data_IF_897343409383
#
_entry.id   IF_897343409383
#
_cell.length_a   1.000
_cell.length_b   1.000
_cell.length_c   1.000
_cell.angle_alpha   90.00
_cell.angle_beta   90.00
_cell.angle_gamma   90.00
#
_symmetry.space_group_name_H-M   'P 1'
#
loop_
_entity.id
_entity.type
_entity.pdbx_description
1 polymer ?
#
# COMPACT_ATOMS: atom_id res chain seq x y z
N UNK A 1 17.84 8.22 5.83
CA UNK A 1 18.51 9.28 6.73
C UNK A 1 17.46 9.81 7.47
N UNK A 2 16.94 10.30 8.88
CA UNK A 2 15.71 10.49 9.15
C UNK A 2 15.99 11.89 9.29
N UNK A 3 14.79 13.07 8.89
CA UNK A 3 14.84 14.47 8.64
C UNK A 3 15.42 14.90 10.21
N UNK A 4 15.63 14.56 11.56
CA UNK A 4 15.69 14.67 12.80
C UNK A 4 17.37 14.56 12.46
N UNK A 5 17.54 13.48 12.19
CA UNK A 5 19.40 13.14 12.57
C UNK A 5 20.22 14.27 11.45
N UNK A 6 19.55 14.28 10.16
CA UNK A 6 19.75 15.22 9.28
C UNK A 6 19.81 16.50 9.61
N UNK A 7 18.86 17.05 10.56
CA UNK A 7 18.82 18.53 11.18
C UNK A 7 20.07 18.54 12.41
N UNK A 8 20.09 17.60 13.53
CA UNK A 8 21.37 17.50 14.21
C UNK A 8 22.54 18.29 13.47
N UNK A 9 23.06 17.37 12.37
CA UNK A 9 24.34 17.12 12.01
C UNK A 9 24.42 18.33 11.10
N UNK A 10 23.41 19.21 10.45
CA UNK A 10 23.30 20.63 9.51
C UNK A 10 23.59 21.48 10.35
N UNK A 11 22.90 21.38 12.11
CA UNK A 11 23.01 22.80 13.34
C UNK A 11 24.41 22.46 13.83
N UNK A 12 25.00 20.95 13.58
CA UNK A 12 26.47 20.85 13.97
C UNK A 12 27.62 21.55 13.12
N UNK A 13 27.44 21.14 11.95
CA UNK A 13 27.75 22.30 10.36
C UNK A 13 27.94 23.64 10.71
N UNK A 14 26.64 24.20 10.94
CA UNK A 14 26.17 25.74 11.12
C UNK A 14 26.87 26.34 12.29
N UNK A 15 27.03 25.62 13.83
CA UNK A 15 27.48 25.89 14.86
C UNK A 15 29.19 25.79 14.57
N UNK A 16 29.77 25.17 13.69
CA UNK A 16 31.14 25.11 13.65
C UNK A 16 31.67 26.26 12.39
N UNK A 17 30.69 26.55 11.03
CA UNK A 17 30.83 28.26 10.83
C UNK A 17 30.88 29.50 11.66
N UNK A 18 30.21 28.74 12.70
CA UNK A 18 29.85 30.11 13.27
C UNK A 18 30.91 30.33 14.36
N UNK A 19 31.81 29.08 15.03
CA UNK A 19 33.18 29.12 15.68
C UNK A 19 34.00 29.48 14.71
N UNK A 20 34.11 29.69 13.61
CA UNK A 20 35.03 30.02 12.22
C UNK A 20 34.34 31.83 11.98
N UNK A 21 34.23 32.18 12.48
CA UNK A 21 33.33 33.70 12.02
C UNK A 21 32.91 34.15 10.74
N UNK A 22 32.13 32.41 10.77
CA UNK A 22 31.48 32.63 8.89
C UNK A 22 30.20 32.73 9.50
N UNK A 23 29.29 33.44 8.59
CA UNK A 23 27.68 34.08 9.07
C UNK A 23 26.93 32.74 8.45
N UNK A 24 25.79 32.77 8.72
CA UNK A 24 24.73 31.87 8.39
C UNK A 24 23.80 32.54 7.26
N UNK A 25 23.98 33.87 6.92
CA UNK A 25 23.83 34.95 5.97
C UNK A 25 24.60 34.59 5.18
N UNK A 26 26.01 33.79 4.94
CA UNK A 26 26.96 34.18 3.49
C UNK A 26 26.47 33.06 3.48
N UNK A 27 26.08 31.33 3.82
CA UNK A 27 25.41 30.42 3.61
C UNK A 27 24.58 30.25 2.80
N UNK A 28 23.79 31.79 2.65
CA UNK A 28 22.78 31.45 2.23
C UNK A 28 23.04 32.06 1.22
N UNK A 29 23.14 33.26 0.61
CA UNK A 29 23.61 34.41 -0.15
C UNK A 29 24.64 32.91 -1.03
N UNK A 30 25.77 32.08 -0.56
CA UNK A 30 26.21 31.49 -0.96
C UNK A 30 25.25 29.96 -1.95
N UNK A 31 24.65 29.29 -1.15
CA UNK A 31 23.77 28.67 -1.65
C UNK A 31 22.45 28.85 -2.54
N UNK A 32 22.38 30.36 -2.66
CA UNK A 32 20.72 30.88 -2.75
C UNK A 32 19.59 29.97 -2.82
N UNK A 33 19.59 29.80 -1.44
CA UNK A 33 18.39 28.87 -1.06
C UNK A 33 17.83 30.16 0.40
N UNK A 34 16.29 29.57 0.26
CA UNK A 34 15.57 30.58 1.40
C UNK A 34 15.96 30.48 2.75
N UNK A 35 16.10 31.35 3.94
CA UNK A 35 16.18 31.14 5.41
C UNK A 35 14.92 30.17 6.01
N UNK A 36 14.02 30.31 5.36
CA UNK A 36 13.12 29.12 5.73
C UNK A 36 13.34 28.00 5.15
N UNK A 37 13.67 27.65 4.33
CA UNK A 37 13.96 26.36 4.20
C UNK A 37 15.57 25.89 4.76
N UNK A 38 16.75 26.55 5.31
CA UNK A 38 17.56 26.76 6.14
C UNK A 38 17.19 26.59 7.63
N UNK A 39 15.89 26.81 7.95
CA UNK A 39 15.53 26.75 9.50
C UNK A 39 14.94 25.27 9.24
N UNK A 40 14.20 25.03 8.39
CA UNK A 40 13.36 23.74 8.38
C UNK A 40 13.84 22.30 8.07
N UNK A 41 15.54 22.35 7.75
CA UNK A 41 16.56 21.55 7.51
C UNK A 41 17.21 21.77 8.70
N UNK A 42 17.42 22.94 9.09
CA UNK A 42 18.27 22.99 10.89
C UNK A 42 17.14 22.11 12.37
N UNK A 43 15.75 22.65 11.74
CA UNK A 43 15.25 21.65 12.85
C UNK A 43 14.54 19.97 12.44
N UNK A 44 14.75 19.37 11.43
CA UNK A 44 14.40 18.56 10.97
C UNK A 44 13.21 18.34 11.04
N UNK A 45 12.52 19.71 9.96
CA UNK A 45 11.03 19.47 9.54
C UNK A 45 11.40 18.94 7.83
N UNK A 46 12.40 19.30 7.08
CA UNK A 46 12.87 18.42 5.73
C UNK A 46 14.01 18.53 5.33
N UNK A 47 14.19 17.60 4.25
CA UNK A 47 15.66 16.76 4.16
C UNK A 47 15.67 17.84 2.46
N UNK A 48 16.98 18.65 2.54
CA UNK A 48 17.46 19.43 1.08
C UNK A 48 17.28 18.46 -0.23
N UNK A 49 16.57 18.93 -0.76
CA UNK A 49 17.01 18.17 -2.23
C UNK A 49 18.27 18.12 -3.18
N UNK A 50 18.12 17.53 -3.91
CA UNK A 50 19.40 17.25 -4.76
C UNK A 50 19.94 17.96 -5.15
N UNK A 51 19.57 19.27 -5.94
CA UNK A 51 20.46 20.17 -5.75
C UNK A 51 20.67 21.37 -4.96
N UNK A 52 19.89 21.34 -3.70
CA UNK A 52 20.78 22.03 -2.50
C UNK A 52 21.81 21.11 -1.88
N UNK A 53 21.72 19.92 -2.38
CA UNK A 53 23.17 18.96 -1.73
C UNK A 53 24.23 19.35 -2.47
N UNK A 54 24.25 19.39 -3.70
CA UNK A 54 25.07 19.49 -4.66
C UNK A 54 25.56 21.28 -4.51
N UNK A 55 24.66 21.99 -4.03
CA UNK A 55 25.07 23.52 -4.28
C UNK A 55 25.86 23.35 -2.03
N UNK A 56 24.92 22.54 -1.13
CA UNK A 56 26.33 22.40 0.11
C UNK A 56 27.26 21.68 -0.07
N UNK A 57 27.57 20.59 -1.02
CA UNK A 57 28.56 20.07 -1.42
C UNK A 57 29.84 20.61 -1.97
N UNK A 58 29.27 21.55 -2.52
CA UNK A 58 30.08 22.84 -3.57
C UNK A 58 30.40 23.81 -2.92
N UNK A 59 29.53 24.14 -1.49
CA UNK A 59 30.02 25.07 -0.27
C UNK A 59 30.93 24.68 0.52
N UNK A 60 30.56 23.40 1.31
CA UNK A 60 31.50 22.77 1.80
C UNK A 60 33.01 22.78 1.58
N UNK A 61 33.21 22.56 0.12
CA UNK A 61 34.47 21.75 -0.69
C UNK A 61 35.85 23.07 -0.94
N UNK A 62 34.44 24.41 -1.20
CA UNK A 62 35.46 25.87 -1.03
C UNK A 62 35.91 25.80 0.33
N UNK A 63 35.01 25.30 1.20
CA UNK A 63 35.64 26.06 2.40
C UNK A 63 36.74 25.24 3.32
N UNK A 64 36.61 23.52 2.77
CA UNK A 64 37.45 22.37 2.75
C UNK A 64 39.03 22.78 1.80
N UNK A 65 38.93 23.55 0.65
CA UNK A 65 39.84 23.60 -0.39
C UNK A 65 40.59 24.86 -0.12
N UNK A 66 40.12 25.81 0.19
CA UNK A 66 40.75 27.53 0.69
C UNK A 66 41.86 27.11 1.61
N UNK A 67 42.94 27.52 0.57
CA UNK A 67 44.10 27.78 1.79
C UNK A 67 43.58 29.72 1.87
N UNK A 68 42.56 29.74 2.29
CA UNK A 68 42.62 30.91 3.07
C UNK A 68 43.62 31.39 3.60
N UNK A 69 44.38 32.36 3.03
CA UNK A 69 45.83 32.59 3.91
C UNK A 69 44.96 33.33 5.54
N UNK A 70 45.54 32.73 6.10
CA UNK A 70 45.56 32.61 7.63
C UNK A 70 44.27 31.72 8.66
N UNK A 71 43.92 30.95 8.04
CA UNK A 71 43.02 29.98 8.78
C UNK A 71 43.62 28.61 8.30
N UNK A 72 44.41 28.52 9.39
CA UNK A 72 44.71 26.79 9.17
C UNK A 72 43.33 26.27 10.52
N UNK A 73 42.39 25.56 9.72
CA UNK A 73 41.64 24.83 10.31
C UNK A 73 42.19 23.50 11.09
N UNK A 74 41.80 23.13 12.26
CA UNK A 74 42.32 22.86 13.28
C UNK A 74 41.74 21.62 13.00
N UNK A 75 42.75 20.62 13.61
CA UNK A 75 42.13 19.00 12.93
C UNK A 75 40.60 18.71 13.50
N UNK A 76 40.52 19.25 14.67
CA UNK A 76 38.78 19.22 15.14
C UNK A 76 38.05 19.87 14.20
N UNK A 77 37.48 20.79 13.46
CA UNK A 77 36.69 22.07 12.71
C UNK A 77 36.72 20.77 11.46
N UNK A 78 38.33 20.29 10.83
CA UNK A 78 38.00 20.05 9.71
C UNK A 78 37.49 18.61 9.50
N UNK A 79 37.78 18.20 10.95
CA UNK A 79 36.66 16.53 11.06
C UNK A 79 35.23 16.70 11.14
N UNK A 80 34.62 18.34 11.92
CA UNK A 80 33.31 18.29 12.10
C UNK A 80 32.24 18.53 10.90
N UNK A 81 33.48 19.45 9.54
CA UNK A 81 33.19 20.09 8.49
C UNK A 81 33.21 18.34 7.16
N UNK A 82 34.19 18.20 7.63
CA UNK A 82 34.33 16.50 6.77
C UNK A 82 33.12 15.75 6.84
N UNK A 83 32.86 15.81 8.04
CA UNK A 83 31.90 14.70 9.02
C UNK A 83 30.59 14.77 8.17
N UNK A 84 30.23 16.11 8.08
CA UNK A 84 28.97 16.72 7.04
C UNK A 84 29.16 16.72 5.95
N UNK A 85 30.45 16.58 5.22
CA UNK A 85 30.41 16.24 3.78
C UNK A 85 30.46 14.96 3.42
N UNK A 86 30.64 14.05 4.26
CA UNK A 86 30.73 12.64 4.08
C UNK A 86 29.10 12.48 3.79
N UNK A 87 28.13 12.98 5.01
CA UNK A 87 27.14 12.87 4.78
C UNK A 87 25.96 13.11 3.72
N UNK A 88 26.75 14.75 3.26
CA UNK A 88 26.13 15.04 2.38
C UNK A 88 26.36 14.33 0.69
N UNK A 89 27.70 13.72 0.72
CA UNK A 89 28.19 12.42 -0.50
C UNK A 89 27.30 11.52 -0.15
N UNK A 90 27.39 10.71 0.88
CA UNK A 90 26.32 9.50 0.79
C UNK A 90 24.99 10.05 0.29
N UNK A 91 24.29 11.09 0.79
CA UNK A 91 22.59 10.98 0.53
C UNK A 91 22.98 11.60 -1.48
N UNK A 92 23.76 12.09 -1.96
CA UNK A 92 24.04 12.65 -3.30
C UNK A 92 24.44 11.16 -4.24
N UNK A 93 25.09 9.95 -3.70
CA UNK A 93 25.46 8.77 -3.94
C UNK A 93 24.20 8.20 -4.25
N UNK A 94 23.78 7.77 -2.83
CA UNK A 94 21.87 7.22 -2.70
C UNK A 94 21.25 8.19 -4.10
N UNK A 95 21.27 8.78 -4.44
CA UNK A 95 20.03 9.31 -4.88
C UNK A 95 20.01 8.93 -6.49
N UNK A 96 21.43 8.94 -6.87
CA UNK A 96 22.32 8.47 -8.15
C UNK A 96 21.90 6.92 -8.17
N UNK A 97 21.78 6.50 -7.38
CA UNK A 97 21.60 4.70 -7.30
C UNK A 97 20.35 4.81 -7.60
N UNK A 98 19.46 5.42 -7.16
CA UNK A 98 17.76 5.14 -7.54
C UNK A 98 17.13 5.35 -8.32
N UNK A 99 17.97 6.76 -9.06
CA UNK A 99 17.74 6.99 -10.46
C UNK A 99 17.98 5.86 -11.54
N UNK A 100 19.30 5.42 -11.05
CA UNK A 100 19.84 4.31 -12.10
C UNK A 100 18.68 2.75 -11.81
N UNK A 101 18.36 2.52 -11.01
CA UNK A 101 17.82 1.51 -10.06
C UNK A 101 16.38 1.57 -10.84
N UNK A 102 15.42 2.92 -10.95
CA UNK A 102 14.63 3.56 -11.39
C UNK A 102 14.46 3.03 -13.21
N UNK A 103 15.51 3.11 -13.59
CA UNK A 103 16.11 2.71 -15.03
C UNK A 103 15.97 1.28 -15.39
N UNK A 104 17.02 0.68 -14.87
CA UNK A 104 16.91 -0.59 -14.95
C UNK A 104 15.11 -1.40 -14.45
N UNK A 105 14.80 -0.84 -13.71
CA UNK A 105 13.07 -1.59 -13.33
C UNK A 105 12.35 -0.85 -14.92
N UNK A 106 12.27 0.29 -15.19
CA UNK A 106 11.85 0.48 -16.60
C UNK A 106 11.93 -0.22 -17.75
N UNK A 107 13.31 -0.80 -17.88
CA UNK A 107 13.83 -1.58 -18.93
C UNK A 107 13.66 -3.05 -19.11
N UNK A 108 13.09 -3.37 -17.78
CA UNK A 108 12.77 -5.16 -17.43
C UNK A 108 11.37 -5.27 -17.61
N UNK A 109 10.49 -4.32 -17.70
CA UNK A 109 9.58 -4.26 -18.63
C UNK A 109 9.08 -3.65 -20.41
N UNK A 110 10.50 -3.61 -20.82
CA UNK A 110 10.08 -2.61 -22.07
C UNK A 110 9.21 -3.51 -23.23
N UNK A 111 9.80 -4.69 -23.35
CA UNK A 111 8.91 -5.62 -24.12
C UNK A 111 7.17 -5.84 -23.31
N UNK A 112 7.00 -5.28 -22.39
CA UNK A 112 5.75 -5.63 -22.16
C UNK A 112 5.12 -4.18 -22.21
N UNK A 113 4.30 -2.97 -23.09
CA UNK A 113 4.33 -1.38 -22.72
C UNK A 113 3.09 -1.27 -21.62
N UNK A 114 2.24 -2.51 -21.63
CA UNK A 114 1.44 -2.34 -21.02
C UNK A 114 1.67 -2.18 -19.05
N UNK A 115 2.74 -3.05 -19.01
CA UNK A 115 2.91 -2.90 -17.47
C UNK A 115 4.24 -2.07 -17.49
N UNK A 116 5.13 -1.47 -18.42
CA UNK A 116 5.93 -0.41 -18.08
C UNK A 116 5.31 0.62 -18.00
N UNK A 117 3.86 0.83 -18.52
CA UNK A 117 2.89 2.44 -18.24
C UNK A 117 3.00 2.28 -16.89
N UNK A 118 2.18 1.02 -16.35
CA UNK A 118 1.62 0.40 -15.38
C UNK A 118 3.32 0.73 -13.95
N UNK A 119 4.17 0.32 -13.91
CA UNK A 119 5.55 0.36 -13.28
C UNK A 119 5.81 1.67 -13.12
N UNK A 120 5.89 2.56 -14.23
CA UNK A 120 6.25 4.37 -14.45
C UNK A 120 5.74 4.95 -13.79
N UNK A 121 4.27 4.83 -13.51
CA UNK A 121 3.68 5.15 -12.31
C UNK A 121 4.01 4.77 -11.12
N UNK A 122 4.27 3.76 -11.14
CA UNK A 122 4.37 3.53 -9.26
C UNK A 122 5.43 3.92 -9.15
N UNK A 123 6.75 3.90 -10.08
CA UNK A 123 7.68 4.79 -9.52
C UNK A 123 7.53 6.50 -9.67
N UNK A 124 6.73 6.92 -10.43
CA UNK A 124 6.89 8.75 -10.56
C UNK A 124 6.02 9.08 -9.70
N UNK A 125 4.91 8.52 -8.64
CA UNK A 125 4.32 8.56 -7.86
C UNK A 125 4.65 8.19 -6.10
N UNK A 126 6.14 7.24 -6.34
CA UNK A 126 6.87 6.82 -5.17
C UNK A 126 6.11 5.74 -4.34
N UNK A 127 5.79 4.99 -4.71
CA UNK A 127 4.50 4.05 -4.57
C UNK A 127 5.49 2.38 -3.77
N UNK A 128 6.10 2.17 -4.07
CA UNK A 128 7.07 1.20 -3.86
C UNK A 128 8.31 1.31 -3.64
N UNK A 129 8.82 1.22 -2.33
CA UNK A 129 10.21 1.26 -1.35
C UNK A 129 11.22 0.22 -2.12
N UNK A 130 10.90 -0.98 -2.75
CA UNK A 130 11.84 -2.07 -3.54
C UNK A 130 11.10 -2.68 -5.00
N UNK A 131 12.14 -3.38 -5.46
CA UNK A 131 11.59 -4.17 -6.59
C UNK A 131 12.54 -5.74 -6.64
N UNK A 132 11.75 -6.24 -6.81
CA UNK A 132 12.15 -7.56 -7.20
C UNK A 132 11.70 -8.25 -8.54
N UNK A 133 12.92 -8.65 -9.46
CA UNK A 133 12.91 -9.49 -10.66
C UNK A 133 13.18 -10.70 -10.39
N UNK A 134 12.07 -12.01 -10.50
CA UNK A 134 12.29 -12.98 -10.01
C UNK A 134 12.75 -13.96 -10.81
N UNK A 135 12.83 -13.19 -12.35
CA UNK A 135 13.54 -14.04 -13.35
C UNK A 135 14.74 -13.67 -12.98
N UNK A 136 15.35 -12.56 -13.02
CA UNK A 136 16.98 -12.70 -12.77
C UNK A 136 17.92 -12.30 -11.35
N UNK A 137 16.86 -12.85 -10.26
CA UNK A 137 16.98 -13.05 -8.86
C UNK A 137 17.25 -11.82 -8.37
N UNK A 138 16.78 -10.55 -8.79
CA UNK A 138 17.92 -8.93 -8.47
C UNK A 138 16.61 -8.19 -7.76
N UNK A 139 17.49 -7.92 -7.15
CA UNK A 139 16.49 -7.39 -5.96
C UNK A 139 17.00 -5.27 -6.01
N UNK A 140 16.23 -5.04 -5.98
CA UNK A 140 16.73 -3.12 -6.00
C UNK A 140 15.84 -2.35 -4.85
N UNK A 141 16.86 -1.56 -4.70
CA UNK A 141 16.02 -1.00 -3.02
C UNK A 141 15.81 0.50 -4.21
N UNK A 142 14.84 1.24 -3.61
CA UNK A 142 14.46 2.38 -4.10
C UNK A 142 13.27 3.04 -3.58
N UNK A 143 13.60 2.86 -1.80
CA UNK A 143 13.09 3.57 -0.87
C UNK A 143 13.76 5.12 -0.64
N UNK A 144 14.53 5.74 -1.14
CA UNK A 144 15.13 6.94 -1.20
C UNK A 144 15.22 7.64 -2.15
N UNK A 145 13.83 8.00 -2.84
CA UNK A 145 13.17 9.25 -3.78
C UNK A 145 13.07 10.09 -3.77
N UNK A 146 13.03 10.67 -4.83
CA UNK A 146 12.78 12.48 -4.44
C UNK A 146 11.52 12.52 -3.96
N UNK A 147 11.10 13.98 -3.61
CA UNK A 147 10.15 14.32 -3.78
C UNK A 147 8.85 14.40 -5.12
N UNK A 148 7.70 14.02 -5.10
CA UNK A 148 6.95 14.53 -6.87
C UNK A 148 6.99 15.54 -6.96
N UNK A 149 8.14 15.80 -8.22
CA UNK A 149 8.48 17.01 -9.04
C UNK A 149 7.12 17.51 -9.63
N UNK A 150 7.60 18.64 -9.76
CA UNK A 150 6.00 19.41 -10.88
C UNK A 150 6.10 18.99 -12.24
N UNK A 151 7.31 18.51 -12.82
CA UNK A 151 6.94 17.87 -14.00
C UNK A 151 6.17 16.81 -13.71
N UNK A 152 5.88 15.77 -12.88
CA UNK A 152 5.06 14.44 -12.66
C UNK A 152 3.65 15.28 -12.68
N UNK A 153 3.65 16.17 -11.52
CA UNK A 153 2.35 16.51 -11.70
C UNK A 153 1.66 17.39 -13.26
N UNK A 154 2.64 17.81 -13.77
CA UNK A 154 1.89 18.57 -15.15
C UNK A 154 1.83 17.27 -16.12
N UNK A 155 2.36 16.33 -16.01
CA UNK A 155 2.34 15.15 -16.91
C UNK A 155 1.03 14.36 -16.62
N UNK A 156 0.37 14.59 -15.29
CA UNK A 156 -0.75 13.84 -14.92
C UNK A 156 -1.61 14.71 -14.78
N UNK A 157 -1.83 16.19 -15.22
CA UNK A 157 -3.02 17.14 -15.12
C UNK A 157 -4.10 16.95 -15.49
N UNK A 158 -3.72 15.90 -16.98
CA UNK A 158 -4.88 15.97 -17.67
C UNK A 158 -5.93 14.70 -17.01
N UNK A 159 -5.44 13.63 -16.44
CA UNK A 159 -5.96 12.65 -15.48
C UNK A 159 -6.79 13.32 -14.35
N UNK A 160 -6.42 14.02 -13.49
CA UNK A 160 -6.61 14.84 -12.70
C UNK A 160 -8.10 15.98 -13.19
N UNK A 161 -7.81 16.28 -14.26
CA UNK A 161 -9.23 17.26 -14.59
C UNK A 161 -9.92 16.12 -15.06
N UNK A 162 -9.77 15.44 -15.71
CA UNK A 162 -10.89 14.54 -16.29
C UNK A 162 -11.24 13.52 -14.91
N UNK A 163 -10.66 13.50 -14.00
CA UNK A 163 -11.21 12.29 -12.60
C UNK A 163 -11.97 13.31 -11.96
N UNK A 164 -11.82 15.20 -11.62
CA UNK A 164 -13.01 15.91 -11.44
C UNK A 164 -13.70 15.83 -12.05
N UNK A 165 -13.88 16.23 -13.05
CA UNK A 165 -15.16 16.24 -14.35
C UNK A 165 -15.98 15.20 -14.17
N UNK A 166 -15.39 13.73 -13.84
CA UNK A 166 -16.15 12.52 -13.99
C UNK A 166 -16.91 12.80 -12.56
N UNK A 167 -16.09 12.62 -11.47
CA UNK A 167 -16.72 13.03 -10.15
C UNK A 167 -17.84 14.08 -10.22
N UNK A 168 -17.44 15.21 -10.71
CA UNK A 168 -19.25 16.36 -10.51
C UNK A 168 -20.16 16.06 -11.82
N UNK A 169 -19.64 15.43 -12.76
CA UNK A 169 -21.02 14.67 -13.34
C UNK A 169 -21.32 13.57 -13.08
N UNK A 170 -20.68 12.68 -12.12
CA UNK A 170 -21.53 11.38 -11.50
C UNK A 170 -22.63 12.38 -10.53
N UNK A 171 -21.80 13.23 -9.71
CA UNK A 171 -22.86 14.07 -8.96
C UNK A 171 -23.90 14.61 -9.56
N UNK A 172 -23.75 15.39 -10.48
CA UNK A 172 -24.72 15.84 -11.04
C UNK A 172 -26.09 14.98 -11.73
N UNK A 173 -25.72 13.95 -12.81
CA UNK A 173 -26.74 12.89 -12.83
C UNK A 173 -27.29 12.53 -12.04
N UNK A 174 -26.57 12.24 -11.14
CA UNK A 174 -26.89 11.31 -9.81
C UNK A 174 -28.81 12.11 -8.80
N UNK A 175 -28.15 13.61 -9.15
CA UNK A 175 -29.35 14.88 -9.07
C UNK A 175 -30.62 14.74 -9.64
N UNK A 176 -30.61 14.66 -10.92
CA UNK A 176 -31.50 14.12 -11.80
C UNK A 176 -32.43 13.20 -11.05
N UNK A 177 -32.55 12.44 -10.18
CA UNK A 177 -33.47 11.86 -9.72
C UNK A 177 -33.99 12.15 -8.46
N UNK A 178 -35.20 12.37 -7.64
CA UNK A 178 -35.69 12.25 -6.43
C UNK A 178 -35.89 10.61 -5.55
N UNK A 179 -35.62 11.04 -3.90
CA UNK A 179 -35.69 9.50 -3.56
C UNK A 179 -37.06 8.61 -3.70
N UNK A 180 -37.37 8.77 -4.53
CA UNK A 180 -38.76 8.25 -4.93
C UNK A 180 -38.42 7.30 -6.25
N UNK A 181 -37.08 8.06 -7.02
CA UNK A 181 -36.96 7.68 -8.21
C UNK A 181 -35.74 7.43 -8.46
N UNK A 182 -35.06 7.43 -7.28
CA UNK A 182 -33.47 7.06 -7.32
C UNK A 182 -32.86 5.93 -7.54
N UNK A 183 -33.56 4.77 -7.22
CA UNK A 183 -33.18 3.41 -7.66
C UNK A 183 -33.04 3.26 -9.39
N UNK A 184 -33.99 3.94 -10.07
CA UNK A 184 -33.49 4.33 -11.69
C UNK A 184 -32.10 4.69 -11.95
N UNK A 185 -31.55 5.29 -11.26
CA UNK A 185 -30.13 6.38 -11.55
C UNK A 185 -29.49 5.89 -12.40
N UNK A 186 -28.98 6.56 -13.23
CA UNK A 186 -27.98 5.86 -14.35
C UNK A 186 -26.80 5.53 -13.98
N UNK A 187 -26.38 6.18 -13.06
CA UNK A 187 -25.12 5.90 -12.15
C UNK A 187 -25.13 5.14 -11.33
N UNK A 188 -26.02 4.21 -10.60
CA UNK A 188 -26.04 3.59 -10.43
C UNK A 188 -25.35 1.75 -10.54
N UNK A 189 -25.02 1.03 -9.56
CA UNK A 189 -24.30 -0.29 -9.86
C UNK A 189 -25.59 -0.96 -10.04
N UNK A 190 -25.77 -2.02 -10.96
CA UNK A 190 -26.48 -2.68 -11.03
C UNK A 190 -27.30 -3.92 -9.91
N UNK A 191 -26.56 -4.33 -8.50
CA UNK A 191 -26.96 -4.77 -7.99
C UNK A 191 -26.56 -4.44 -6.52
N UNK A 192 -27.37 -3.28 -5.92
CA UNK A 192 -26.90 -2.14 -4.96
C UNK A 192 -28.47 -3.06 -4.05
N UNK A 193 -28.19 -3.27 -3.08
CA UNK A 193 -29.40 -3.48 -2.01
C UNK A 193 -30.64 -2.71 -2.03
N UNK A 194 -31.79 -2.74 -1.42
CA UNK A 194 -32.44 -1.24 -1.15
C UNK A 194 -32.02 -0.07 -0.06
N UNK A 195 -31.11 -0.93 0.60
CA UNK A 195 -30.69 -0.41 2.05
C UNK A 195 -29.14 0.74 1.20
N UNK A 196 -28.30 -0.13 0.34
CA UNK A 196 -27.25 0.90 -0.38
C UNK A 196 -27.59 1.28 -0.91
N UNK A 197 -28.56 1.76 -1.83
CA UNK A 197 -29.22 2.68 -2.32
C UNK A 197 -29.51 4.05 -1.59
N UNK A 198 -30.63 3.75 -0.54
CA UNK A 198 -31.19 4.86 0.66
C UNK A 198 -29.43 5.60 1.17
N UNK A 199 -28.40 4.62 1.76
CA UNK A 199 -27.44 4.74 2.35
C UNK A 199 -26.78 6.04 1.42
N UNK A 200 -26.34 5.40 0.16
CA UNK A 200 -25.74 6.51 -1.08
C UNK A 200 -26.79 7.87 -1.85
N UNK A 201 -28.08 7.46 -1.44
CA UNK A 201 -28.66 8.75 -1.42
C UNK A 201 -28.25 9.94 -0.52
N UNK A 202 -28.58 9.25 1.07
CA UNK A 202 -28.03 10.18 2.01
C UNK A 202 -26.58 10.51 1.88
N UNK A 203 -25.40 10.24 1.70
CA UNK A 203 -24.24 10.34 1.76
C UNK A 203 -23.53 11.40 0.48
N UNK A 204 -24.42 11.31 -0.19
CA UNK A 204 -24.72 12.33 -1.88
C UNK A 204 -24.98 13.37 -1.88
N UNK A 205 -23.98 14.56 -2.24
CA UNK A 205 -24.89 16.02 -1.76
C UNK A 205 -25.88 16.12 -3.01
N UNK A 206 -27.22 16.17 -2.46
CA UNK A 206 -28.24 16.70 -3.04
C UNK A 206 -28.74 18.42 -3.22
N UNK A 207 -29.65 18.51 -4.03
CA UNK A 207 -29.96 19.94 -4.14
C UNK A 207 -30.55 20.50 -3.37
N UNK A 208 -31.36 19.80 -2.47
CA UNK A 208 -32.41 20.40 -1.31
C UNK A 208 -31.20 20.34 0.04
N UNK A 209 -29.87 19.96 0.27
CA UNK A 209 -28.97 20.61 0.92
C UNK A 209 -28.85 22.07 0.76
N UNK A 210 -28.83 22.79 -0.28
CA UNK A 210 -28.66 23.60 -0.49
C UNK A 210 -30.36 25.45 -0.63
N UNK A 211 -30.12 25.44 0.42
CA UNK A 211 -30.91 26.53 0.26
C UNK A 211 -30.94 28.29 -0.48
N UNK A 212 -31.10 27.75 -1.41
CA UNK A 212 -30.78 28.68 -2.45
C UNK A 212 -31.51 28.95 -3.24
N UNK A 213 -32.36 29.78 -3.37
CA UNK A 213 -33.18 30.70 -3.84
C UNK A 213 -32.60 31.23 -5.77
N UNK A 214 -31.78 30.45 -5.72
CA UNK A 214 -30.79 30.42 -7.03
C UNK A 214 -30.91 29.41 -7.83
N UNK A 215 -30.83 29.22 -9.27
CA UNK A 215 -30.92 28.25 -10.11
C UNK A 215 -29.57 27.59 -10.47
N UNK A 216 -29.09 26.39 -9.30
CA UNK A 216 -28.14 25.72 -9.34
C UNK A 216 -27.18 24.67 -10.85
N UNK A 217 -26.66 25.40 -11.28
CA UNK A 217 -26.26 24.83 -12.42
C UNK A 217 -25.06 23.52 -12.88
N UNK A 218 -24.92 23.01 -11.34
CA UNK A 218 -23.71 21.62 -10.99
C UNK A 218 -24.03 21.34 -9.62
N UNK A 219 -24.47 20.56 -8.83
CA UNK A 219 -24.52 20.25 -7.39
C UNK A 219 -22.79 19.63 -7.16
N UNK A 220 -22.58 19.02 -8.04
CA UNK A 220 -21.07 18.62 -7.81
C UNK A 220 -20.22 19.82 -7.56
N UNK A 221 -20.29 20.81 -8.51
CA UNK A 221 -19.32 21.66 -8.50
C UNK A 221 -19.39 22.76 -7.44
N UNK A 222 -21.08 22.68 -6.99
CA UNK A 222 -20.98 23.55 -5.67
C UNK A 222 -20.69 23.01 -4.24
N UNK A 223 -21.03 21.23 -4.45
CA UNK A 223 -20.54 21.00 -3.53
C UNK A 223 -18.94 20.63 -2.60
N UNK A 224 -18.29 20.53 -3.90
CA UNK A 224 -16.85 20.32 -4.06
C UNK A 224 -16.00 21.65 -3.25
N UNK A 225 -17.36 22.85 -4.06
CA UNK A 225 -16.47 24.16 -3.43
C UNK A 225 -16.74 24.93 -1.94
N UNK A 226 -17.92 24.47 -1.47
CA UNK A 226 -18.29 24.27 0.00
C UNK A 226 -17.35 23.79 0.80
N UNK A 227 -17.04 22.18 0.47
CA UNK A 227 -16.65 21.16 1.34
C UNK A 227 -14.98 21.44 1.26
N UNK A 228 -13.94 22.04 0.15
CA UNK A 228 -13.04 22.51 -0.24
C UNK A 228 -12.62 23.81 0.76
N UNK A 229 -13.96 24.70 0.78
CA UNK A 229 -13.50 26.27 0.73
C UNK A 229 -12.86 26.98 0.29
N UNK A 230 -13.06 26.33 -1.11
CA UNK A 230 -12.61 27.27 -2.57
C UNK A 230 -13.69 27.98 -3.49
N UNK A 231 -13.41 28.94 -4.10
CA UNK A 231 -14.04 29.54 -5.27
C UNK A 231 -14.69 28.55 -6.05
N UNK A 232 -16.24 28.36 -6.56
CA UNK A 232 -16.41 27.44 -7.83
C UNK A 232 -16.03 27.62 -9.13
N UNK A 233 -15.02 28.79 -9.15
CA UNK A 233 -15.09 28.89 -10.65
C UNK A 233 -13.24 28.65 -10.17
N UNK A 234 -12.54 28.51 -9.60
CA UNK A 234 -11.40 27.32 -9.12
C UNK A 234 -11.96 25.82 -9.25
N UNK A 235 -12.53 25.38 -8.79
CA UNK A 235 -13.53 23.63 -9.19
C UNK A 235 -13.86 23.72 -11.43
N UNK A 236 -14.47 24.76 -11.70
CA UNK A 236 -14.40 24.66 -12.90
C UNK A 236 -13.26 24.62 -13.84
N UNK A 237 -12.43 25.77 -13.36
CA UNK A 237 -11.04 25.72 -13.83
C UNK A 237 -9.96 24.31 -13.53
N UNK A 238 -10.40 23.53 -12.75
CA UNK A 238 -9.86 22.27 -12.54
C UNK A 238 -10.31 21.44 -13.42
N UNK A 239 -11.54 20.93 -13.47
CA UNK A 239 -12.68 20.15 -14.45
C UNK A 239 -12.40 20.68 -15.72
N UNK A 240 -11.76 22.12 -16.45
CA UNK A 240 -11.52 21.79 -17.66
C UNK A 240 -10.00 21.96 -17.83
N UNK A 241 -9.10 21.96 -16.77
CA UNK A 241 -7.60 21.57 -17.54
C UNK A 241 -7.11 22.65 -17.12
N UNK A 242 -7.79 24.09 -17.10
CA UNK A 242 -7.04 25.51 -17.26
C UNK A 242 -6.22 25.89 -16.04
N UNK A 243 -6.44 24.79 -14.62
CA UNK A 243 -5.38 25.02 -13.55
C UNK A 243 -5.61 24.00 -13.07
N UNK A 244 -4.66 23.80 -11.51
CA UNK A 244 -4.17 22.58 -11.04
C UNK A 244 -4.07 23.09 -9.76
N UNK A 245 -5.01 21.89 -8.68
CA UNK A 245 -4.99 21.59 -7.28
C UNK A 245 -3.79 22.57 -6.34
N UNK A 246 -3.74 23.51 -5.56
CA UNK A 246 -2.59 22.80 -4.60
C UNK A 246 -2.39 21.96 -3.65
N UNK A 247 -0.89 21.61 -3.92
CA UNK A 247 -1.19 19.80 -2.83
C UNK A 247 -2.45 19.84 -1.42
N UNK A 248 -2.34 21.09 -1.04
CA UNK A 248 -3.24 21.36 0.39
C UNK A 248 -4.73 20.95 -0.02
N UNK A 249 -4.87 21.17 -1.43
CA UNK A 249 -6.55 21.26 -2.03
C UNK A 249 -6.38 19.84 -2.39
N UNK A 250 -5.48 19.01 -2.58
CA UNK A 250 -4.99 18.07 -3.18
C UNK A 250 -5.37 17.25 -1.81
N UNK A 251 -4.76 17.45 -0.98
CA UNK A 251 -5.50 16.29 0.27
C UNK A 251 -6.54 17.12 1.24
N UNK A 252 -7.00 17.93 1.12
CA UNK A 252 -8.51 17.97 1.54
C UNK A 252 -9.24 17.09 0.10
N UNK A 253 -8.94 17.05 -1.08
CA UNK A 253 -9.89 16.14 -1.58
C UNK A 253 -9.93 14.69 -1.39
N UNK A 254 -8.50 14.05 -1.05
CA UNK A 254 -8.69 12.84 -0.54
C UNK A 254 -9.31 12.33 0.13
N UNK A 255 -9.34 13.42 1.16
CA UNK A 255 -10.06 13.15 2.85
C UNK A 255 -11.51 13.33 2.30
N UNK A 256 -12.00 14.17 2.23
CA UNK A 256 -13.53 14.33 1.51
C UNK A 256 -13.92 12.59 0.82
N UNK A 257 -13.07 12.71 -0.25
CA UNK A 257 -13.33 11.15 -0.72
C UNK A 257 -12.81 10.34 -0.23
N UNK A 258 -12.18 10.26 0.84
CA UNK A 258 -11.58 8.63 1.49
C UNK A 258 -10.71 8.14 0.29
N UNK A 259 -10.08 8.98 0.02
CA UNK A 259 -8.69 8.19 -0.93
C UNK A 259 -7.41 8.49 -0.20
N UNK A 260 -6.35 7.37 -0.54
CA UNK A 260 -5.22 6.82 0.36
C UNK A 260 -4.19 7.33 -1.11
N UNK A 261 -3.02 6.87 -0.58
CA UNK A 261 -1.67 7.16 -1.30
C UNK A 261 -1.67 8.62 -2.23
N UNK A 262 -0.31 8.92 -2.56
CA UNK A 262 0.44 9.77 -3.29
C UNK A 262 0.06 10.00 -4.59
N UNK A 263 -0.23 9.06 -5.47
CA UNK A 263 -1.63 9.36 -6.81
C UNK A 263 -2.75 9.32 -6.79
N UNK A 264 -3.22 9.20 -5.94
CA UNK A 264 -4.72 9.52 -5.88
C UNK A 264 -5.37 10.57 -6.80
N UNK A 265 -6.32 10.38 -7.23
CA UNK A 265 -6.48 11.28 -8.46
C UNK A 265 -5.95 11.41 -9.39
N UNK A 266 -4.89 11.07 -9.59
CA UNK A 266 -3.72 11.41 -10.74
C UNK A 266 -3.33 9.92 -11.95
N UNK A 267 -2.81 9.02 -11.48
CA UNK A 267 -2.59 7.71 -11.84
C UNK A 267 -3.38 7.01 -12.68
N UNK A 268 -4.55 6.87 -12.21
CA UNK A 268 -6.03 6.46 -12.72
C UNK A 268 -6.58 7.59 -13.47
N UNK A 269 -7.56 6.77 -14.72
CA UNK A 269 -8.97 7.62 -14.51
C UNK A 269 -9.78 6.53 -13.90
N UNK A 270 -10.81 7.38 -12.96
CA UNK A 270 -12.03 6.99 -12.36
C UNK A 270 -13.17 7.21 -13.18
N UNK A 271 -13.90 6.09 -13.39
CA UNK A 271 -15.41 5.66 -13.44
C UNK A 271 -16.52 6.04 -12.38
N UNK A 272 -17.61 5.48 -13.01
CA UNK A 272 -19.07 6.14 -12.09
C UNK A 272 -18.57 4.75 -11.18
N UNK A 273 -18.15 3.34 -10.85
CA UNK A 273 -17.84 2.49 -10.38
C UNK A 273 -16.59 2.50 -9.13
N UNK A 274 -15.94 3.36 -9.75
CA UNK A 274 -14.69 3.85 -8.70
C UNK A 274 -15.40 4.51 -8.05
N UNK A 275 -16.44 5.73 -8.15
CA UNK A 275 -16.45 6.99 -6.96
C UNK A 275 -17.97 5.89 -6.23
N UNK A 276 -18.32 4.88 -6.26
CA UNK A 276 -19.33 4.06 -4.75
C UNK A 276 -18.75 3.67 -3.93
N UNK A 277 -17.30 3.56 -3.70
CA UNK A 277 -16.88 3.06 -2.32
C UNK A 277 -16.40 4.34 -1.60
N UNK A 278 -16.30 5.86 -2.68
CA UNK A 278 -16.23 6.62 -1.88
C UNK A 278 -17.57 7.44 -0.88
N UNK A 279 -18.74 7.52 -1.81
CA UNK A 279 -20.19 7.49 -0.82
C UNK A 279 -20.88 6.12 -0.45
N UNK A 280 -20.51 4.76 -0.56
CA UNK A 280 -21.05 3.66 -0.04
C UNK A 280 -20.10 3.49 0.77
N UNK A 281 -20.13 3.68 2.37
CA UNK A 281 -19.41 3.30 3.24
C UNK A 281 -19.27 1.50 3.92
N UNK A 282 -21.02 1.22 3.56
CA UNK A 282 -20.84 -0.18 3.79
C UNK A 282 -20.18 -1.04 2.92
N UNK A 283 -19.57 -0.45 1.87
CA UNK A 283 -19.29 -1.12 0.93
C UNK A 283 -17.81 -1.47 1.06
N UNK A 284 -17.17 -0.15 1.39
CA UNK A 284 -15.86 -0.01 1.96
C UNK A 284 -15.25 -0.91 3.07
N UNK A 285 -16.46 -0.79 3.84
CA UNK A 285 -15.97 -1.78 5.55
C UNK A 285 -16.20 -2.95 4.96
N UNK A 286 -17.55 -3.51 4.31
CA UNK A 286 -17.33 -5.00 3.67
C UNK A 286 -15.97 -5.43 2.95
N UNK A 287 -15.73 -4.65 2.23
CA UNK A 287 -13.98 -4.82 1.47
C UNK A 287 -13.47 -4.77 2.40
N UNK A 288 -13.04 -4.17 3.24
CA UNK A 288 -12.01 -4.17 4.35
C UNK A 288 -12.09 -5.08 5.19
N UNK A 289 -13.33 -5.47 5.80
CA UNK A 289 -13.69 -7.32 6.37
C UNK A 289 -12.93 -8.06 5.41
N UNK A 290 -13.86 -8.00 4.03
CA UNK A 290 -13.01 -9.11 3.35
C UNK A 290 -11.71 -9.69 3.38
N UNK A 291 -10.76 -8.38 3.43
CA UNK A 291 -9.55 -8.09 3.22
C UNK A 291 -9.06 -8.77 4.81
N UNK A 292 -9.50 -8.74 5.79
CA UNK A 292 -8.72 -8.86 6.82
C UNK A 292 -9.39 -9.99 7.37
N UNK A 293 -10.42 -10.65 7.07
CA UNK A 293 -10.84 -12.10 6.56
C UNK A 293 -9.91 -12.86 5.85
N UNK A 294 -9.51 -12.44 4.77
CA UNK A 294 -8.35 -13.29 3.71
C UNK A 294 -7.34 -13.36 4.40
N UNK A 295 -6.44 -12.36 4.93
CA UNK A 295 -5.15 -12.42 5.88
C UNK A 295 -5.03 -13.39 6.58
N UNK A 296 -6.84 -13.33 7.40
CA UNK A 296 -6.54 -14.21 9.08
C UNK A 296 -6.46 -15.46 8.35
N UNK A 297 -7.08 -16.04 7.03
CA UNK A 297 -7.16 -17.44 6.46
C UNK A 297 -5.65 -17.58 5.61
N UNK A 298 -5.02 -16.31 5.16
CA UNK A 298 -3.87 -17.04 4.70
C UNK A 298 -3.34 -17.21 5.67
N UNK A 299 -2.92 -16.45 6.82
CA UNK A 299 -1.86 -16.62 8.21
C UNK A 299 -2.67 -18.12 8.50
N UNK A 300 -3.69 -18.80 8.58
CA UNK A 300 -3.78 -19.65 9.22
C UNK A 300 -3.36 -21.00 8.13
N UNK A 301 -3.80 -20.42 6.81
CA UNK A 301 -2.76 -21.33 6.40
C UNK A 301 -1.53 -21.56 6.12
N UNK A 302 -0.98 -20.81 6.16
CA UNK A 302 0.57 -20.60 6.10
C UNK A 302 1.20 -21.08 7.92
N UNK A 303 0.32 -21.43 8.71
CA UNK A 303 0.35 -21.83 10.35
C UNK A 303 0.46 -23.09 10.15
N UNK A 304 -0.83 -23.47 9.13
CA UNK A 304 -0.82 -25.00 9.22
C UNK A 304 0.42 -25.48 8.01
N UNK A 305 0.57 -25.08 7.19
CA UNK A 305 2.05 -25.83 6.25
C UNK A 305 3.41 -25.96 7.04
N UNK A 306 3.60 -25.05 8.02
CA UNK A 306 4.88 -24.70 9.18
C UNK A 306 4.39 -25.96 10.33
N UNK A 307 3.04 -26.01 10.84
CA UNK A 307 2.94 -27.16 11.72
C UNK A 307 2.95 -28.94 10.83
N UNK A 308 2.37 -28.53 9.55
CA UNK A 308 2.62 -30.35 8.87
C UNK A 308 4.09 -30.15 8.44
N UNK A 309 4.57 -29.00 7.78
CA UNK A 309 5.83 -29.67 7.64
C UNK A 309 6.66 -30.19 8.89
N UNK A 310 6.56 -29.53 9.90
CA UNK A 310 7.99 -29.71 10.95
C UNK A 310 7.16 -30.29 11.70
N UNK A 311 6.10 -30.97 11.81
CA UNK A 311 5.63 -32.12 12.82
C UNK A 311 4.82 -33.06 12.12
N UNK A 312 4.46 -33.08 10.78
CA UNK A 312 4.02 -34.18 10.19
C UNK A 312 4.05 -35.64 10.63
N UNK A 313 5.24 -35.89 11.95
CA UNK A 313 5.48 -37.64 12.10
C UNK A 313 4.43 -37.60 13.44
N UNK A 314 3.81 -36.00 14.07
CA UNK A 314 3.21 -37.00 15.12
C UNK A 314 1.97 -37.00 14.83
N UNK A 315 1.17 -38.17 15.44
CA UNK A 315 0.39 -38.66 15.69
C UNK A 315 -0.90 -37.87 15.40
N UNK A 316 -1.30 -36.75 16.63
CA UNK A 316 -2.06 -35.68 15.85
C UNK A 316 -2.45 -34.56 14.89
N UNK A 317 -1.15 -34.18 13.97
CA UNK A 317 -1.15 -33.85 13.08
C UNK A 317 -1.40 -35.04 12.20
N UNK A 318 -0.68 -35.70 11.93
CA UNK A 318 -1.99 -36.82 10.75
C UNK A 318 -2.94 -37.11 11.07
N UNK A 319 -3.62 -37.21 12.24
CA UNK A 319 -5.29 -37.05 12.13
C UNK A 319 -5.84 -35.85 11.60
N UNK A 320 -5.45 -34.82 11.86
CA UNK A 320 -5.40 -33.62 11.60
C UNK A 320 -5.61 -33.27 9.67
N UNK A 321 -4.62 -34.09 9.24
CA UNK A 321 -4.18 -34.50 7.92
C UNK A 321 -5.68 -35.26 6.97
N UNK A 322 -6.17 -36.46 7.87
CA UNK A 322 -7.41 -37.29 7.41
C UNK A 322 -8.60 -36.32 7.30
N UNK A 323 -8.40 -36.11 8.56
CA UNK A 323 -9.78 -34.51 8.54
C UNK A 323 -10.26 -33.48 7.69
N UNK A 324 -8.54 -33.05 7.13
CA UNK A 324 -8.75 -32.15 6.04
C UNK A 324 -9.06 -33.11 4.62
N UNK A 325 -8.66 -33.92 4.09
CA UNK A 325 -8.72 -34.77 2.97
C UNK A 325 -10.35 -34.99 3.38
N UNK A 326 -11.07 -35.89 4.16
CA UNK A 326 -12.12 -36.03 4.54
C UNK A 326 -12.98 -35.34 4.07
N UNK A 327 -12.47 -33.51 4.10
CA UNK A 327 -13.57 -32.32 4.22
C UNK A 327 -13.09 -31.67 2.71
N UNK A 328 -12.05 -31.99 1.85
CA UNK A 328 -12.44 -31.35 0.56
C UNK A 328 -13.60 -32.11 -0.50
N UNK A 329 -13.77 -30.15 -0.53
CA UNK A 329 -14.96 -31.11 -1.97
C UNK A 329 -13.98 -31.27 -3.24
N UNK A 330 -14.88 -31.93 -3.97
CA UNK A 330 -14.46 -31.78 -5.57
C UNK A 330 -13.11 -32.59 -5.66
N UNK A 331 -12.65 -33.43 -5.33
CA UNK A 331 -11.00 -33.85 -6.03
C UNK A 331 -11.44 -35.12 -5.56
N UNK A 332 -11.46 -36.15 -6.82
CA UNK A 332 -11.84 -37.93 -6.06
C UNK A 332 -10.33 -38.62 -5.19
N UNK A 333 -11.16 -39.15 -4.61
CA UNK A 333 -10.21 -40.24 -3.66
C UNK A 333 -8.52 -40.34 -4.35
N UNK A 334 -8.56 -41.16 -5.34
CA UNK A 334 -7.20 -41.25 -6.38
C UNK A 334 -6.78 -39.71 -6.84
N UNK A 335 -7.14 -38.99 -6.84
CA UNK A 335 -6.18 -37.30 -7.08
C UNK A 335 -5.87 -36.86 -5.85
N UNK A 336 -6.77 -37.06 -4.76
CA UNK A 336 -6.11 -36.69 -3.04
C UNK A 336 -4.37 -37.63 -2.68
N UNK A 337 -4.87 -38.69 -3.01
CA UNK A 337 -3.59 -39.70 -2.62
C UNK A 337 -2.27 -39.04 -3.34
N UNK A 338 -2.94 -38.49 -4.27
CA UNK A 338 -1.53 -37.77 -5.28
C UNK A 338 -0.63 -36.77 -5.13
N UNK A 339 -1.50 -36.18 -4.03
CA UNK A 339 -1.14 -34.42 -3.83
C UNK A 339 -0.30 -34.58 -2.36
N UNK A 340 0.77 -33.77 -2.53
CA UNK A 340 1.90 -33.57 -1.27
C UNK A 340 0.60 -32.89 -0.34
N UNK A 341 0.93 -32.95 1.15
CA UNK A 341 0.16 -32.59 2.59
C UNK A 341 0.18 -31.14 2.23
N UNK A 342 0.90 -29.89 1.87
CA UNK A 342 1.13 -28.54 1.43
C UNK A 342 0.20 -28.03 0.82
N UNK A 343 -0.30 -29.15 -0.68
CA UNK A 343 -1.31 -28.92 -1.32
C UNK A 343 -2.02 -29.13 -0.88
N UNK A 344 -2.46 -30.26 -0.19
CA UNK A 344 -4.14 -30.61 0.30
C UNK A 344 -4.18 -29.04 0.92
N UNK A 345 -3.09 -29.12 2.47
CA UNK A 345 -3.65 -28.01 3.11
C UNK A 345 -3.79 -26.37 2.12
N UNK A 346 -3.10 -26.40 1.18
CA UNK A 346 -3.75 -25.24 0.11
C UNK A 346 -5.02 -25.69 -0.78
N UNK A 347 -5.70 -26.54 -0.94
CA UNK A 347 -6.95 -26.96 -1.26
C UNK A 347 -7.94 -26.39 -0.57
N UNK A 348 -7.65 -27.27 1.00
CA UNK A 348 -8.76 -26.99 1.90
C UNK A 348 -8.85 -25.41 2.55
N UNK A 349 -8.09 -24.77 2.26
CA UNK A 349 -8.00 -23.38 2.71
C UNK A 349 -8.93 -22.60 1.05
N UNK A 350 -8.55 -23.29 0.19
CA UNK A 350 -8.88 -22.88 -1.14
C UNK A 350 -10.67 -22.94 -0.68
N UNK A 351 -11.28 -23.80 -0.70
CA UNK A 351 -12.51 -24.33 -0.80
C UNK A 351 -13.26 -23.26 0.59
N UNK A 352 -12.62 -23.39 1.46
CA UNK A 352 -12.92 -22.44 2.06
C UNK A 352 -13.44 -20.85 1.92
N UNK A 353 -12.46 -20.44 0.92
CA UNK A 353 -12.72 -19.29 0.24
C UNK A 353 -13.58 -19.08 -0.54
N UNK A 354 -13.88 -20.10 -1.57
CA UNK A 354 -14.39 -20.31 -2.93
C UNK A 354 -16.28 -20.54 -2.10
N UNK A 355 -16.60 -20.75 -1.18
CA UNK A 355 -17.67 -21.39 -0.60
C UNK A 355 -17.99 -19.47 -0.07
N UNK A 356 -17.28 -18.82 0.51
CA UNK A 356 -17.14 -17.83 1.17
C UNK A 356 -17.83 -16.54 0.27
N UNK A 357 -16.83 -16.25 -1.06
CA UNK A 357 -16.99 -15.59 -2.09
C UNK A 357 -18.41 -16.17 -2.51
N UNK A 358 -18.49 -17.65 -2.76
CA UNK A 358 -19.85 -17.56 -4.03
C UNK A 358 -21.03 -16.70 -3.32
N UNK A 359 -21.19 -16.64 -1.79
CA UNK A 359 -22.17 -16.07 -1.39
C UNK A 359 -21.98 -14.68 -1.30
N UNK A 360 -20.93 -13.97 -1.68
CA UNK A 360 -20.88 -12.64 -1.13
C UNK A 360 -20.79 -11.62 -2.96
N UNK A 361 -20.68 -12.83 -3.67
CA UNK A 361 -20.84 -11.55 -5.32
C UNK A 361 -22.48 -12.36 -5.69
N UNK A 362 -23.23 -11.60 -5.46
CA UNK A 362 -24.28 -11.41 -6.77
C UNK A 362 -24.53 -10.63 -8.34
N UNK A 363 -23.36 -11.00 -8.68
CA UNK A 363 -23.54 -10.64 -10.51
C UNK A 363 -23.35 -11.81 -10.95
N UNK A 364 -24.41 -12.21 -11.90
CA UNK A 364 -24.66 -12.87 -13.09
C UNK A 364 -23.47 -12.84 -14.22
N UNK A 365 -22.43 -11.71 -14.37
CA UNK A 365 -21.80 -11.47 -15.28
C UNK A 365 -19.92 -12.14 -14.60
N UNK A 366 -19.81 -11.93 -13.59
CA UNK A 366 -19.09 -12.67 -12.70
C UNK A 366 -19.03 -14.02 -12.56
N UNK A 367 -20.25 -14.92 -12.82
CA UNK A 367 -20.20 -16.61 -12.96
C UNK A 367 -19.95 -16.85 -14.22
N UNK A 368 -19.96 -16.55 -15.13
CA UNK A 368 -19.49 -16.63 -16.55
C UNK A 368 -17.47 -16.57 -16.48
N UNK A 369 -17.21 -16.04 -15.87
CA UNK A 369 -15.69 -15.58 -15.86
C UNK A 369 -14.95 -16.63 -14.81
N UNK A 370 -15.62 -17.70 -14.06
CA UNK A 370 -14.92 -18.05 -13.07
C UNK A 370 -15.52 -19.44 -13.20
N UNK A 371 -15.43 -20.43 -13.75
CA UNK A 371 -16.04 -21.86 -14.16
C UNK A 371 -15.61 -22.89 -12.67
N UNK A 372 -14.18 -22.15 -11.54
CA UNK A 372 -14.03 -23.08 -10.46
C UNK A 372 -14.81 -22.80 -9.63
N UNK A 373 -15.68 -21.92 -9.74
CA UNK A 373 -16.74 -21.54 -8.48
C UNK A 373 -18.37 -21.95 -9.21
N UNK A 374 -18.30 -22.63 -9.98
CA UNK A 374 -19.54 -23.15 -10.23
C UNK A 374 -20.41 -24.40 -9.85
N UNK A 375 -19.85 -25.17 -9.03
CA UNK A 375 -20.07 -26.51 -8.23
C UNK A 375 -20.30 -26.66 -6.37
N UNK A 376 -19.68 -24.68 -6.44
CA UNK A 376 -19.72 -23.96 -4.98
C UNK A 376 -21.24 -22.86 -5.40
N UNK A 377 -21.63 -22.65 -6.52
CA UNK A 377 -22.44 -21.88 -6.30
C UNK A 377 -24.06 -22.65 -6.39
N UNK A 378 -24.15 -23.71 -6.75
CA UNK A 378 -25.44 -24.69 -6.82
C UNK A 378 -25.63 -25.26 -5.63
N UNK A 379 -24.38 -25.29 -4.48
CA UNK A 379 -24.91 -25.81 -2.82
C UNK A 379 -26.02 -24.83 -2.43
N UNK A 380 -27.05 -24.76 -1.94
CA UNK A 380 -28.05 -24.48 -0.65
C UNK A 380 -27.86 -23.37 0.12
N UNK A 381 -27.73 -22.52 0.78
CA UNK A 381 -27.19 -21.63 2.03
C UNK A 381 -27.10 -22.65 3.11
N UNK A 382 -28.22 -23.86 3.55
CA UNK A 382 -28.02 -24.38 4.77
C UNK A 382 -26.34 -25.35 4.43
N UNK A 383 -26.65 -25.90 3.49
CA UNK A 383 -25.92 -26.69 2.43
C UNK A 383 -24.28 -26.24 3.55
N UNK A 384 -24.41 -25.03 2.87
CA UNK A 384 -22.83 -23.84 3.03
C UNK A 384 -22.81 -23.33 4.62
N UNK A 385 -23.66 -23.36 5.29
CA UNK A 385 -23.38 -23.19 6.52
C UNK A 385 -22.79 -24.76 7.38
N UNK A 386 -23.67 -25.58 6.95
CA UNK A 386 -22.83 -26.38 7.57
C UNK A 386 -21.37 -26.92 7.39
N UNK A 387 -20.96 -26.43 5.70
CA UNK A 387 -19.33 -27.15 5.66
C UNK A 387 -19.30 -26.39 5.99
N UNK A 388 -18.89 -24.80 6.13
CA UNK A 388 -18.35 -23.92 7.39
C UNK A 388 -18.26 -24.15 8.29
N UNK A 389 -19.16 -24.62 9.03
CA UNK A 389 -18.94 -25.05 10.26
C UNK A 389 -18.33 -26.28 10.65
N UNK A 390 -18.42 -26.79 9.39
CA UNK A 390 -17.51 -28.43 9.85
C UNK A 390 -15.93 -27.88 9.56
N UNK A 391 -16.03 -26.94 8.68
CA UNK A 391 -14.07 -26.38 8.46
C UNK A 391 -13.72 -25.89 9.24
N UNK A 392 -14.24 -24.92 9.59
CA UNK A 392 -14.25 -24.15 11.57
C UNK A 392 -13.90 -25.40 12.49
N UNK A 393 -14.61 -26.37 12.73
CA UNK A 393 -14.26 -26.82 13.74
C UNK A 393 -12.69 -27.76 13.28
N UNK A 394 -12.23 -28.46 11.90
CA UNK A 394 -10.88 -28.82 11.55
C UNK A 394 -9.96 -27.97 11.92
N UNK A 395 -10.36 -26.28 11.80
CA UNK A 395 -9.39 -25.10 11.87
C UNK A 395 -9.29 -24.53 13.30
N UNK A 396 -10.24 -24.91 14.07
CA UNK A 396 -10.10 -25.20 15.86
C UNK A 396 -8.99 -26.19 16.45
N UNK A 397 -9.33 -27.36 15.68
CA UNK A 397 -8.02 -28.17 16.20
C UNK A 397 -7.02 -28.17 15.41
N UNK A 398 -6.64 -27.37 14.31
CA UNK A 398 -5.54 -27.51 14.02
C UNK A 398 -5.15 -26.09 14.29
N UNK A 399 -5.60 -24.79 14.93
CA UNK A 399 -4.73 -23.95 15.96
C UNK A 399 -5.36 -23.39 16.97
N UNK A 400 -4.95 -24.92 17.72
CA UNK A 400 -5.05 -25.50 19.25
C UNK A 400 -4.40 -25.09 20.15
N UNK A 401 -4.27 -25.02 21.43
CA UNK A 401 -2.89 -25.38 22.68
C UNK A 401 -2.11 -26.58 22.24
N UNK A 402 -2.69 -27.32 21.95
CA UNK A 402 -2.04 -28.82 21.67
C UNK A 402 -0.88 -28.31 20.61
N UNK A 403 -2.09 -28.11 19.66
CA UNK A 403 -0.72 -27.58 18.17
C UNK A 403 0.02 -27.14 18.27
N UNK A 404 -0.67 -25.95 19.09
CA UNK A 404 0.56 -24.57 19.33
C UNK A 404 2.05 -24.88 20.12
N UNK A 405 1.62 -25.38 21.55
CA UNK A 405 2.58 -26.60 22.23
C UNK A 405 3.84 -27.53 21.60
N UNK A 406 2.79 -28.73 20.55
CA UNK A 406 3.61 -29.19 19.85
C UNK A 406 4.71 -28.19 18.97
N UNK A 407 4.48 -27.28 17.96
CA UNK A 407 5.20 -26.33 17.47
C UNK A 407 6.09 -25.57 18.28
N UNK A 408 5.75 -25.17 19.02
CA UNK A 408 6.74 -24.46 20.59
C UNK A 408 7.62 -25.24 20.59
N UNK A 409 7.16 -26.84 20.93
CA UNK A 409 8.06 -27.13 21.19
C UNK A 409 9.61 -27.91 20.22
N UNK A 410 8.70 -28.22 19.49
CA UNK A 410 9.63 -28.18 18.04
C UNK A 410 10.83 -27.27 17.93
N UNK A 411 10.00 -25.77 17.89
CA UNK A 411 10.76 -24.66 17.65
C UNK A 411 12.11 -24.56 18.64
N UNK A 412 12.16 -25.15 19.69
CA UNK A 412 13.07 -24.74 21.06
C UNK A 412 14.40 -25.32 20.32
N UNK A 413 14.42 -27.23 20.08
CA UNK A 413 15.13 -27.37 19.59
C UNK A 413 15.69 -27.25 18.02
N UNK A 414 15.41 -26.73 17.02
CA UNK A 414 15.29 -26.40 15.50
C UNK A 414 15.25 -25.21 15.39
N UNK A 415 14.55 -24.42 15.89
CA UNK A 415 14.64 -22.99 14.77
C UNK A 415 15.79 -22.47 15.44
N UNK A 416 15.82 -21.57 14.68
CA UNK A 416 16.82 -20.15 14.91
C UNK A 416 15.75 -18.87 15.71
N UNK A 417 17.02 -17.86 16.09
CA UNK A 417 16.04 -17.10 17.19
C UNK A 417 14.56 -16.38 15.89
N UNK A 418 15.37 -15.80 14.96
CA UNK A 418 14.15 -15.61 13.85
C UNK A 418 12.91 -16.06 13.70
N UNK A 419 13.53 -17.22 13.43
CA UNK A 419 12.57 -18.22 13.00
C UNK A 419 11.41 -18.49 14.54
N UNK A 420 12.11 -18.74 15.87
CA UNK A 420 10.95 -18.54 16.90
C UNK A 420 10.25 -17.22 16.71
N UNK A 421 11.18 -16.16 16.69
CA UNK A 421 10.15 -14.56 16.45
C UNK A 421 9.30 -14.39 15.54
N UNK A 422 9.09 -14.78 14.26
CA UNK A 422 8.54 -14.81 13.18
C UNK A 422 6.88 -15.76 13.17
N UNK A 423 7.68 -17.39 14.13
CA UNK A 423 6.55 -18.42 14.47
C UNK A 423 5.12 -17.23 15.40
N UNK A 424 6.30 -16.90 16.78
CA UNK A 424 5.37 -16.13 17.93
C UNK A 424 4.80 -15.43 17.06
N UNK A 425 5.13 -14.37 16.21
CA UNK A 425 4.12 -12.53 15.74
C UNK A 425 3.33 -13.51 15.31
N UNK A 426 2.99 -14.95 14.43
CA UNK A 426 2.12 -15.56 13.67
C UNK A 426 1.10 -16.12 14.66
N UNK A 427 1.93 -16.63 15.42
CA UNK A 427 0.60 -17.32 17.07
C UNK A 427 -0.12 -16.32 17.29
N UNK A 428 0.61 -15.30 17.80
CA UNK A 428 -0.23 -14.15 18.57
C UNK A 428 -1.13 -12.57 17.77
N UNK A 429 -0.59 -13.05 16.36
CA UNK A 429 -1.57 -12.47 15.51
C UNK A 429 -3.29 -13.68 15.52
N UNK A 430 -2.77 -14.42 15.25
CA UNK A 430 -3.41 -15.71 14.72
C UNK A 430 -4.89 -15.78 16.65
N UNK A 431 -3.94 -15.54 17.43
CA UNK A 431 -4.63 -15.73 18.89
C UNK A 431 -5.60 -14.56 19.07
N UNK A 432 -5.24 -13.63 18.42
CA UNK A 432 -6.29 -12.15 18.56
C UNK A 432 -7.26 -12.53 17.14
N UNK A 433 -7.28 -13.41 16.66
CA UNK A 433 -8.00 -13.73 15.16
C UNK A 433 -7.78 -12.29 14.20
N UNK A 434 -6.61 -11.73 13.92
CA UNK A 434 -5.99 -11.20 13.01
C UNK A 434 -5.30 -11.53 12.11
N UNK A 435 -5.28 -11.43 10.55
CA UNK A 435 -4.27 -11.57 9.84
C UNK A 435 -2.84 -11.12 9.79
N UNK A 436 -1.85 -11.74 9.46
CA UNK A 436 -0.36 -11.30 9.25
C UNK A 436 -0.78 -10.78 7.34
N UNK A 437 -0.65 -9.45 7.01
CA UNK A 437 -0.41 -9.15 5.40
C UNK A 437 0.49 -10.07 4.91
N UNK A 438 -0.40 -10.63 3.62
CA UNK A 438 0.07 -12.16 2.56
C UNK A 438 1.36 -11.32 1.81
N UNK A 439 1.45 -10.14 1.83
CA UNK A 439 2.87 -9.24 1.60
C UNK A 439 3.92 -9.61 2.36
N UNK A 440 3.47 -9.49 4.02
CA UNK A 440 4.80 -9.90 4.79
C UNK A 440 5.20 -11.24 4.90
N UNK A 441 4.09 -12.25 4.77
CA UNK A 441 4.64 -13.71 5.17
C UNK A 441 5.16 -14.02 3.68
N UNK A 442 4.92 -13.63 2.23
CA UNK A 442 5.79 -13.80 1.08
C UNK A 442 6.63 -13.73 1.41
N UNK A 443 7.06 -12.18 1.27
CA UNK A 443 8.39 -11.42 0.90
C UNK A 443 9.42 -11.23 2.03
N UNK A 444 8.79 -11.12 2.87
CA UNK A 444 9.82 -11.34 4.24
C UNK A 444 10.86 -11.91 4.68
N UNK A 445 12.27 -11.84 4.22
CA UNK A 445 13.17 -13.36 4.99
C UNK A 445 12.78 -13.97 5.97
N UNK A 446 12.80 -13.44 6.72
CA UNK A 446 12.49 -14.32 7.79
C UNK A 446 10.94 -15.21 8.30
N UNK A 447 10.06 -14.76 7.94
CA UNK A 447 9.10 -15.42 6.92
C UNK A 447 9.36 -16.57 6.16
N UNK A 448 10.02 -15.86 5.06
CA UNK A 448 10.45 -17.54 3.83
C UNK A 448 11.54 -18.55 4.75
N UNK A 449 12.30 -17.68 5.60
CA UNK A 449 13.17 -18.75 6.73
C UNK A 449 12.24 -19.44 7.47
N UNK A 450 10.52 -19.18 8.20
CA UNK A 450 10.17 -20.01 8.81
C UNK A 450 9.83 -21.30 7.99
N UNK A 451 9.18 -21.20 6.72
CA UNK A 451 8.59 -21.65 5.74
C UNK A 451 7.95 -21.22 4.55
N UNK A 452 8.89 -21.52 3.16
CA UNK A 452 8.73 -20.97 1.75
C UNK A 452 8.58 -22.38 0.94
N UNK A 453 8.07 -22.50 -0.11
CA UNK A 453 6.88 -23.60 -0.76
C UNK A 453 8.48 -24.60 -1.37
N UNK A 454 9.38 -23.28 -2.03
CA UNK A 454 10.65 -24.42 -2.56
C UNK A 454 11.95 -25.08 -1.60
N UNK A 455 11.21 -25.10 -0.12
CA UNK A 455 11.88 -25.68 1.53
C UNK A 455 12.51 -27.36 0.76
N UNK A 456 12.04 -27.58 -0.45
CA UNK A 456 12.14 -29.05 -0.72
C UNK A 456 14.09 -29.70 -0.66
N UNK A 457 14.52 -28.58 -0.54
CA UNK A 457 16.40 -28.47 -1.10
C UNK A 457 17.01 -28.63 0.13
N UNK A 458 16.54 -27.97 1.65
CA UNK A 458 17.68 -28.15 2.19
C UNK A 458 17.58 -28.19 3.69
N UNK A 459 17.11 -29.96 3.86
CA UNK A 459 17.27 -30.35 5.24
C UNK A 459 18.18 -31.25 4.31
N UNK A 460 19.79 -30.95 5.24
CA UNK A 460 20.44 -31.34 5.09
C UNK A 460 20.58 -32.46 6.26
N UNK A 461 20.15 -34.02 6.54
CA UNK A 461 19.96 -35.17 7.51
C UNK A 461 21.45 -34.87 8.84
#
# INVERSE_FOLDING_TARGET
>A
MEEKQFGMEFENFLRCLKELGILVEELEEDIGVSKHSLSDWRNGYTLPHYNSLLKLKSYITKHLNTNVEGIVLSKEYRKRILNFYYLIDQMIINHNRVDENEKVILEDHKNNKKAQEIVKKLLDFNIADNYYNSDKDQYLDISKRKEIGRKIKKEYKDNFSTNIKNLVNFIDKANEYDDETYFKCEVLGKNLSPNQIREFYENLPNDDDYDDTKFISSIGSLWLSRELKVEINKINRWKNGESFPSDNDIEKLKKLLNLNGKGALLISEYQNEDFYSMFLKSISDEAEQRDREYQYYFSLEYFTKVLFFYCKKDSKVQLLLEDIKMSILNIDEEELDKKENIELISVFYKNIFDLKLSRQIFDPVFYEDKPALKEFYDLDDDTVEQLLKSYQKIINKIFSNETIALLESYSLKSFSDEQKEKMNLLIDSLKRREGISTKLIMFDPGFKKLFHYNMKYNIKR
#
